data_IF_157309848985
#
_entry.id   IF_157309848985
#
_cell.length_a   1.000
_cell.length_b   1.000
_cell.length_c   1.000
_cell.angle_alpha   90.00
_cell.angle_beta   90.00
_cell.angle_gamma   90.00
#
_symmetry.space_group_name_H-M   'P 1'
#
loop_
_entity.id
_entity.type
_entity.pdbx_description
1 polymer ?
#
# COMPACT_ATOMS: atom_id res chain seq x y z
N UNK A 1 -11.69 -9.56 11.27
CA UNK A 1 -10.65 -8.70 11.15
C UNK A 1 -10.65 -8.24 9.49
N UNK A 2 -11.19 -8.80 8.48
CA UNK A 2 -10.71 -8.49 7.01
C UNK A 2 -11.74 -6.76 7.10
N UNK A 3 -12.88 -6.93 7.19
CA UNK A 3 -13.90 -5.55 7.00
C UNK A 3 -12.73 -4.53 7.62
N UNK A 4 -12.40 -4.88 9.24
CA UNK A 4 -12.00 -3.88 9.90
C UNK A 4 -10.27 -3.45 9.21
N UNK A 5 -9.56 -4.11 8.91
CA UNK A 5 -8.25 -4.19 7.95
C UNK A 5 -8.78 -3.35 6.77
N UNK A 6 -9.96 -3.95 5.82
CA UNK A 6 -9.88 -2.90 4.89
C UNK A 6 -10.24 -1.46 5.29
N UNK A 7 -10.78 -1.03 6.02
CA UNK A 7 -11.64 0.14 6.30
C UNK A 7 -9.92 0.99 7.09
N UNK A 8 -9.51 0.11 8.00
CA UNK A 8 -7.91 0.88 8.36
C UNK A 8 -7.03 1.27 7.05
N UNK A 9 -7.18 0.35 5.87
CA UNK A 9 -6.40 1.23 4.93
C UNK A 9 -7.03 1.51 3.97
N UNK A 10 -8.16 1.62 3.74
CA UNK A 10 -9.07 2.26 2.19
C UNK A 10 -9.45 3.47 2.54
N UNK A 11 -9.78 3.78 3.92
CA UNK A 11 -10.21 4.93 4.44
C UNK A 11 -9.63 5.86 4.92
N UNK A 12 -8.73 6.24 5.09
CA UNK A 12 -7.11 6.53 5.46
C UNK A 12 -6.83 6.95 3.39
N UNK A 13 -6.68 6.32 2.59
CA UNK A 13 -6.44 6.24 1.19
C UNK A 13 -7.37 7.50 0.80
N UNK A 14 -8.69 7.06 1.08
CA UNK A 14 -9.51 7.84 0.32
C UNK A 14 -9.76 9.60 0.89
N UNK A 15 -9.34 9.00 2.09
CA UNK A 15 -9.79 10.83 3.04
C UNK A 15 -8.39 11.05 2.04
N UNK A 16 -6.89 10.94 2.28
CA UNK A 16 -6.02 11.80 1.77
C UNK A 16 -5.60 11.74 0.76
N UNK A 17 -6.27 11.27 -0.45
CA UNK A 17 -6.07 11.03 -1.76
C UNK A 17 -7.01 12.03 -2.11
N UNK A 18 -8.43 12.24 -1.63
CA UNK A 18 -8.67 13.39 -1.67
C UNK A 18 -8.66 14.71 -1.90
N UNK A 19 -8.12 14.84 -0.40
CA UNK A 19 -7.08 15.92 0.00
C UNK A 19 -6.17 16.35 -0.85
N UNK A 20 -5.24 15.25 -1.45
CA UNK A 20 -4.29 15.62 -2.85
C UNK A 20 -4.58 15.35 -3.91
N UNK A 21 -5.76 15.04 -4.14
CA UNK A 21 -6.45 16.27 -5.40
C UNK A 21 -7.07 17.02 -5.38
N UNK A 22 -7.15 17.72 -3.81
CA UNK A 22 -8.10 19.24 -3.91
C UNK A 22 -6.93 20.38 -4.16
N UNK A 23 -5.36 19.99 -2.93
CA UNK A 23 -4.38 20.35 -2.95
C UNK A 23 -3.30 19.83 -3.86
N UNK A 24 -3.13 19.83 -4.82
CA UNK A 24 -1.64 19.19 -5.42
C UNK A 24 -0.52 19.57 -4.30
N UNK A 25 -0.35 20.35 -3.77
CA UNK A 25 1.08 20.39 -2.58
C UNK A 25 0.58 19.76 -1.29
N UNK A 26 -0.56 19.50 -1.02
CA UNK A 26 -0.81 18.39 -0.02
C UNK A 26 0.22 17.32 0.05
N UNK A 27 0.47 16.41 -0.25
CA UNK A 27 1.28 15.83 -0.37
C UNK A 27 3.19 15.78 0.62
N UNK A 28 3.47 16.92 0.06
CA UNK A 28 4.48 17.42 0.61
C UNK A 28 4.25 17.51 2.09
N UNK A 29 2.75 17.67 3.11
CA UNK A 29 2.53 17.42 4.47
C UNK A 29 2.97 15.93 4.28
N UNK A 30 3.30 14.94 4.22
CA UNK A 30 3.39 13.52 4.16
C UNK A 30 4.64 12.83 3.99
N UNK A 31 5.34 13.43 2.84
CA UNK A 31 6.51 12.86 2.07
C UNK A 31 7.46 14.05 1.69
N UNK A 32 8.25 14.29 1.63
CA UNK A 32 9.56 14.82 1.12
C UNK A 32 9.82 14.84 -0.12
N UNK A 33 9.75 16.42 -0.85
CA UNK A 33 10.10 16.59 -2.56
C UNK A 33 10.86 15.30 -2.68
N UNK A 34 11.95 14.76 -1.90
CA UNK A 34 12.75 13.96 -2.89
C UNK A 34 12.30 12.19 -3.24
N UNK A 35 10.99 12.05 -2.62
CA UNK A 35 10.49 10.66 -2.78
C UNK A 35 9.66 11.10 -3.75
N UNK A 36 8.76 12.71 -3.95
CA UNK A 36 7.69 12.99 -5.13
C UNK A 36 8.30 13.17 -5.76
N UNK A 37 9.77 13.59 -6.14
CA UNK A 37 10.12 14.28 -7.65
C UNK A 37 10.34 12.60 -8.49
N UNK A 38 11.13 11.45 -7.85
CA UNK A 38 10.83 10.19 -9.08
C UNK A 38 9.47 9.88 -9.13
N UNK A 39 8.70 9.70 -8.48
CA UNK A 39 7.27 8.90 -9.15
C UNK A 39 6.52 10.66 -9.97
N UNK A 40 6.58 11.45 -9.73
CA UNK A 40 6.39 12.95 -10.66
C UNK A 40 7.28 12.48 -12.34
N UNK A 41 8.46 12.24 -12.03
CA UNK A 41 9.21 12.14 -13.47
C UNK A 41 8.56 11.05 -13.69
N UNK A 42 8.45 9.67 -13.36
CA UNK A 42 7.88 8.43 -14.37
C UNK A 42 6.51 8.66 -14.96
N UNK A 43 5.89 9.77 -14.36
CA UNK A 43 4.32 9.63 -14.82
C UNK A 43 3.99 10.71 -15.57
N UNK A 44 5.29 11.63 -15.95
CA UNK A 44 5.08 13.21 -16.64
C UNK A 44 5.51 12.90 -18.37
N UNK A 45 4.29 13.32 -18.91
CA UNK A 45 3.87 13.28 -20.23
C UNK A 45 4.43 14.26 -21.11
N UNK A 46 5.21 15.31 -20.27
CA UNK A 46 5.18 16.50 -21.32
C UNK A 46 6.97 16.33 -21.01
N UNK A 47 7.60 15.29 -20.67
CA UNK A 47 8.76 14.68 -20.65
C UNK A 47 8.59 13.75 -21.81
N UNK A 48 7.90 12.68 -22.04
CA UNK A 48 7.85 11.70 -22.80
C UNK A 48 7.26 12.48 -24.37
N UNK A 49 6.60 13.78 -24.53
CA UNK A 49 6.59 14.53 -26.18
C UNK A 49 7.34 15.00 -26.24
N UNK A 50 8.75 15.41 -25.42
CA UNK A 50 9.68 16.19 -26.00
C UNK A 50 10.90 15.78 -26.78
N UNK A 51 10.74 14.25 -26.81
CA UNK A 51 11.83 13.22 -27.36
C UNK A 51 12.70 13.08 -26.33
N UNK A 52 12.70 13.20 -25.34
CA UNK A 52 13.19 12.96 -23.60
C UNK A 52 12.88 10.94 -23.54
N UNK A 53 11.68 10.89 -24.24
CA UNK A 53 11.27 9.39 -23.81
C UNK A 53 12.68 9.01 -23.65
N UNK A 54 12.96 8.28 -22.51
CA UNK A 54 13.64 7.23 -21.95
C UNK A 54 12.85 5.96 -23.04
N UNK A 55 13.00 5.89 -23.98
CA UNK A 55 12.51 4.38 -24.50
C UNK A 55 11.88 3.46 -23.28
N UNK A 56 11.04 3.51 -23.11
CA UNK A 56 10.21 2.80 -22.33
C UNK A 56 10.26 1.28 -23.31
N UNK A 57 11.33 0.67 -23.10
CA UNK A 57 11.54 -0.78 -23.80
C UNK A 57 10.60 -1.45 -22.93
N UNK A 58 10.00 -2.35 -23.50
CA UNK A 58 9.11 -3.38 -22.87
C UNK A 58 9.85 -4.02 -21.94
N UNK A 59 10.81 -4.27 -21.87
CA UNK A 59 12.10 -4.54 -20.90
C UNK A 59 11.74 -3.99 -19.62
N UNK A 60 12.15 -2.50 -19.95
CA UNK A 60 11.91 -2.14 -18.56
C UNK A 60 10.52 -1.85 -17.96
N UNK A 61 9.53 -2.14 -18.77
CA UNK A 61 7.90 -2.10 -18.04
C UNK A 61 8.07 -3.72 -17.62
N UNK A 62 8.37 -4.41 -17.82
CA UNK A 62 8.48 -5.62 -17.24
C UNK A 62 9.25 -5.59 -15.67
N UNK A 63 10.45 -5.00 -15.42
CA UNK A 63 11.48 -5.02 -14.82
C UNK A 63 10.35 -3.81 -13.70
N UNK A 64 10.17 -3.15 -14.34
CA UNK A 64 9.16 -1.88 -13.25
C UNK A 64 7.64 -2.63 -12.33
N UNK A 65 7.22 -3.52 -13.60
CA UNK A 65 6.26 -4.25 -13.39
C UNK A 65 6.81 -5.08 -11.85
N UNK A 66 7.54 -5.95 -11.88
CA UNK A 66 8.75 -7.18 -11.44
C UNK A 66 8.84 -6.26 -10.13
N UNK A 67 9.58 -5.20 -10.20
CA UNK A 67 9.53 -4.39 -8.95
C UNK A 67 8.55 -3.88 -8.06
N UNK A 68 7.35 -3.41 -8.83
CA UNK A 68 6.03 -2.77 -7.81
C UNK A 68 5.92 -4.37 -7.27
N UNK A 69 5.41 -5.49 -7.75
CA UNK A 69 5.13 -6.60 -7.24
C UNK A 69 5.95 -7.02 -6.01
N UNK A 70 7.21 -6.89 -6.14
CA UNK A 70 8.19 -7.59 -5.33
C UNK A 70 8.20 -6.40 -4.38
N UNK A 71 7.79 -5.50 -4.32
CA UNK A 71 7.69 -4.51 -3.02
C UNK A 71 6.33 -4.52 -2.32
N UNK A 72 5.09 -4.50 -2.84
CA UNK A 72 3.78 -4.49 -2.61
C UNK A 72 3.74 -5.96 -1.63
N UNK A 73 4.88 -7.21 -1.95
CA UNK A 73 4.47 -8.50 -1.27
C UNK A 73 5.35 -8.09 0.03
N UNK A 74 6.30 -7.22 -0.02
CA UNK A 74 6.92 -7.09 0.96
C UNK A 74 6.60 -6.01 1.80
N UNK A 75 5.24 -4.79 1.47
CA UNK A 75 4.66 -4.40 2.37
C UNK A 75 3.79 -5.48 3.08
N UNK A 76 2.91 -6.10 2.50
CA UNK A 76 1.93 -7.29 2.60
C UNK A 76 2.79 -8.21 4.15
N UNK A 77 4.12 -8.46 3.70
CA UNK A 77 4.84 -9.26 5.07
C UNK A 77 5.02 -8.72 5.61
N UNK A 78 5.54 -7.33 5.99
CA UNK A 78 5.84 -6.86 6.81
C UNK A 78 4.46 -6.65 7.35
N UNK A 79 3.27 -6.32 7.38
CA UNK A 79 1.89 -5.67 7.70
C UNK A 79 1.44 -6.73 8.38
N UNK A 80 1.92 -8.13 7.76
CA UNK A 80 1.66 -9.54 8.49
C UNK A 80 2.31 -9.29 9.78
N UNK A 81 3.78 -9.53 9.78
CA UNK A 81 4.66 -9.31 10.43
C UNK A 81 4.48 -8.59 11.84
N UNK A 82 3.90 -7.50 11.69
CA UNK A 82 3.47 -6.45 12.31
C UNK A 82 2.96 -6.74 13.68
N UNK A 83 1.77 -7.32 13.15
CA UNK A 83 0.29 -8.34 13.47
C UNK A 83 1.10 -8.77 15.45
N UNK A 84 2.45 -9.64 15.07
CA UNK A 84 3.12 -9.96 15.96
C UNK A 84 3.87 -9.40 17.29
N UNK A 85 3.83 -7.83 17.34
CA UNK A 85 3.86 -6.81 18.25
C UNK A 85 2.45 -6.30 18.75
N UNK A 86 1.67 -7.42 19.03
CA UNK A 86 -0.22 -7.17 19.52
C UNK A 86 -0.66 -6.83 18.83
N UNK A 87 -0.44 -6.79 17.46
CA UNK A 87 -1.18 -5.97 16.32
C UNK A 87 -1.30 -4.46 15.99
N UNK A 88 -0.13 -3.90 17.02
CA UNK A 88 -0.07 -2.47 16.87
C UNK A 88 0.85 -2.61 15.68
N UNK A 89 1.84 -3.04 15.09
CA UNK A 89 2.51 -2.92 13.99
C UNK A 89 1.81 -3.33 12.79
N UNK A 90 0.71 -3.94 12.95
CA UNK A 90 -0.49 -3.90 11.16
C UNK A 90 -1.11 -2.81 11.47
N UNK A 91 -1.68 -2.13 12.57
CA UNK A 91 -2.71 -1.27 12.36
C UNK A 91 -2.10 -0.07 11.95
N UNK A 92 -0.52 0.20 12.49
CA UNK A 92 0.10 1.25 11.70
C UNK A 92 0.83 1.21 10.62
N UNK A 93 0.73 -0.05 9.90
CA UNK A 93 1.28 -0.15 8.53
C UNK A 93 0.25 -0.03 7.87
N UNK A 94 -0.79 -0.69 7.86
CA UNK A 94 -2.48 -0.26 7.37
C UNK A 94 -2.64 0.73 7.09
N UNK A 95 -2.72 2.21 8.41
CA UNK A 95 -2.90 3.04 8.48
C UNK A 95 -1.87 4.13 7.67
N UNK A 96 -0.61 3.80 7.50
CA UNK A 96 0.44 4.58 6.94
C UNK A 96 0.19 4.00 5.50
N UNK A 97 0.32 2.85 5.13
CA UNK A 97 0.17 2.39 3.62
C UNK A 97 -0.79 2.87 3.06
N UNK A 98 -2.11 2.87 3.55
CA UNK A 98 -3.32 3.69 2.65
C UNK A 98 -2.99 5.00 3.05
N UNK A 99 -2.75 5.93 3.91
CA UNK A 99 -2.11 7.46 4.15
C UNK A 99 -1.65 7.63 2.41
N UNK A 100 -0.08 6.63 2.56
CA UNK A 100 0.73 7.39 1.04
C UNK A 100 0.09 7.12 0.22
N UNK A 101 -0.57 5.83 -0.14
CA UNK A 101 -0.79 5.28 -1.14
C UNK A 101 -2.31 5.86 -2.22
N UNK A 102 -2.84 6.41 -0.91
CA UNK A 102 -3.95 7.18 -1.52
C UNK A 102 -3.42 8.91 -1.58
N UNK A 103 -2.69 9.36 -0.78
CA UNK A 103 -2.30 10.54 -1.38
C UNK A 103 -1.25 10.90 -2.60
N UNK A 104 -0.50 9.70 -2.82
CA UNK A 104 0.14 9.48 -4.51
C UNK A 104 -0.77 9.45 -5.40
N UNK A 105 -1.78 8.27 -5.10
CA UNK A 105 -2.69 8.24 -6.20
C UNK A 105 -3.42 9.99 -5.95
N UNK A 106 -4.06 10.59 -5.15
CA UNK A 106 -4.51 11.91 -5.70
C UNK A 106 -3.77 12.70 -6.24
N UNK A 107 -2.35 12.98 -5.52
CA UNK A 107 -1.28 13.59 -6.42
C UNK A 107 -1.31 13.43 -7.72
N UNK A 108 -0.83 12.38 -8.56
CA UNK A 108 -0.68 11.76 -9.54
C UNK A 108 -1.92 11.74 -10.62
N UNK A 109 -2.88 12.17 -9.75
CA UNK A 109 -4.36 12.37 -10.61
C UNK A 109 -4.71 13.81 -11.45
N UNK A 110 -3.42 14.26 -11.25
CA UNK A 110 -3.58 15.91 -11.86
C UNK A 110 -2.74 15.79 -13.05
N UNK A 111 -2.94 16.49 -14.09
CA UNK A 111 -2.00 17.10 -15.26
C UNK A 111 -0.57 17.50 -14.38
N UNK A 112 0.43 17.12 -15.25
CA UNK A 112 0.43 15.80 -16.60
C UNK A 112 0.85 14.39 -16.23
N UNK A 113 0.46 14.04 -15.61
CA UNK A 113 0.68 12.76 -14.71
C UNK A 113 -0.84 11.23 -15.12
N UNK A 114 -1.68 12.30 -15.22
CA UNK A 114 -2.87 11.60 -14.53
C UNK A 114 -3.38 10.13 -15.93
N UNK A 115 -2.37 10.68 -16.98
CA UNK A 115 -2.88 9.80 -18.11
C UNK A 115 -1.60 8.96 -18.66
N UNK A 116 -1.16 8.80 -17.90
CA UNK A 116 0.02 7.75 -17.58
C UNK A 116 0.05 6.91 -16.54
N UNK A 117 -0.34 7.98 -15.20
CA UNK A 117 -0.91 6.89 -13.74
C UNK A 117 -1.17 5.95 -13.76
N UNK A 118 -3.17 6.21 -14.56
CA UNK A 118 -3.96 5.80 -14.47
C UNK A 118 -3.80 4.39 -15.01
N UNK A 119 -3.69 4.55 -16.32
CA UNK A 119 -3.49 2.89 -16.76
C UNK A 119 -2.78 2.02 -16.52
N UNK A 120 -1.63 2.83 -16.42
CA UNK A 120 -0.58 1.98 -15.52
C UNK A 120 -0.98 1.17 -14.18
N UNK A 121 -1.45 1.76 -13.18
CA UNK A 121 -1.77 0.94 -11.78
C UNK A 121 -3.26 0.69 -11.92
N UNK A 122 -3.81 0.66 -13.04
CA UNK A 122 -6.01 0.11 -12.89
C UNK A 122 -5.74 -1.46 -12.89
N UNK A 123 -4.61 -2.09 -13.68
CA UNK A 123 -4.84 -3.42 -14.35
C UNK A 123 -4.38 -4.53 -13.51
N UNK A 124 -3.28 -3.93 -12.39
CA UNK A 124 -2.84 -4.50 -10.94
C UNK A 124 -3.20 -4.00 -9.54
N UNK A 125 -3.51 -2.78 -9.37
CA UNK A 125 -3.19 -2.28 -7.70
C UNK A 125 -4.67 -2.96 -6.97
N UNK A 126 -5.60 -3.09 -7.57
CA UNK A 126 -6.93 -3.52 -7.26
C UNK A 126 -6.31 -4.79 -6.29
N UNK A 127 -5.60 -6.13 -6.75
CA UNK A 127 -5.49 -7.25 -6.30
C UNK A 127 -4.02 -7.00 -5.20
N UNK A 128 -3.49 -5.64 -5.48
CA UNK A 128 -2.14 -5.92 -4.52
C UNK A 128 -2.44 -5.47 -3.60
N UNK A 129 -3.61 -3.79 -4.10
CA UNK A 129 -3.89 -3.24 -2.32
C UNK A 129 -4.71 -4.03 -1.24
N UNK A 130 -5.52 -4.78 -1.87
CA UNK A 130 -6.49 -5.27 -1.03
C UNK A 130 -5.73 -6.81 -0.27
N UNK A 131 -4.92 -7.41 -0.95
CA UNK A 131 -3.65 -8.43 -0.26
C UNK A 131 -2.90 -7.44 0.91
N UNK A 132 -2.51 -6.44 0.64
CA UNK A 132 -1.80 -5.63 1.71
C UNK A 132 -2.56 -5.34 3.29
N UNK A 133 -4.16 -5.33 2.59
CA UNK A 133 -5.10 -5.04 3.83
C UNK A 133 -5.47 -6.72 4.38
N UNK A 134 -5.70 -7.52 3.50
CA UNK A 134 -5.59 -9.19 3.89
C UNK A 134 -4.73 -9.51 4.73
N UNK A 135 -3.33 -9.17 4.57
CA UNK A 135 -2.19 -9.36 5.53
C UNK A 135 -2.43 -8.77 6.62
N UNK A 136 -2.67 -7.90 6.57
CA UNK A 136 -2.96 -7.02 7.78
C UNK A 136 -4.24 -7.33 8.81
N UNK A 137 -5.14 -8.14 8.23
CA UNK A 137 -6.40 -9.31 8.78
C UNK A 137 -5.33 -10.05 9.32
N UNK A 138 -4.57 -10.77 8.97
CA UNK A 138 -4.52 -11.87 9.46
C UNK A 138 -3.39 -11.34 10.47
N UNK A 139 -2.52 -10.71 9.99
CA UNK A 139 -1.80 -9.54 11.47
C UNK A 139 -2.46 -9.46 12.58
N UNK A 140 -3.64 -9.07 12.84
CA UNK A 140 -4.51 -8.33 13.93
C UNK A 140 -4.45 -9.80 13.95
N UNK A 141 -5.32 -10.64 13.82
CA UNK A 141 -6.07 -12.06 14.08
C UNK A 141 -4.68 -12.12 15.21
N UNK A 142 -3.33 -12.53 14.88
CA UNK A 142 -2.70 -12.99 15.50
C UNK A 142 -1.68 -12.36 16.69
N UNK A 143 -2.26 -10.92 16.71
CA UNK A 143 -1.99 -9.39 17.37
C UNK A 143 -2.65 -9.99 18.82
N UNK A 144 -3.88 -9.80 18.21
CA UNK A 144 -4.97 -10.26 19.30
C UNK A 144 -5.33 -11.80 20.12
N UNK A 145 -4.33 -12.52 19.66
CA UNK A 145 -4.43 -13.70 20.20
C UNK A 145 -3.09 -13.43 21.11
N UNK A 146 -2.28 -12.80 21.04
CA UNK A 146 -1.20 -12.54 21.61
C UNK A 146 -1.67 -11.68 23.26
N UNK A 147 -2.98 -10.97 22.96
CA UNK A 147 -3.52 -10.21 23.52
C UNK A 147 -4.20 -10.94 24.66
N UNK A 148 -5.20 -11.39 23.95
CA UNK A 148 -5.95 -12.40 24.45
C UNK A 148 -6.21 -14.11 24.35
N UNK A 149 -5.33 -14.72 24.91
CA UNK A 149 -4.82 -15.96 24.66
C UNK A 149 -6.30 -16.82 25.23
N UNK A 150 -7.10 -16.54 25.76
CA UNK A 150 -8.34 -17.06 26.28
C UNK A 150 -7.52 -18.29 27.33
N UNK A 151 -8.27 -19.37 27.55
CA UNK A 151 -7.62 -20.49 28.34
C UNK A 151 -6.02 -21.00 28.25
N UNK A 152 -5.26 -20.41 27.24
CA UNK A 152 -4.26 -21.18 26.29
C UNK A 152 -3.26 -20.47 26.86
N UNK A 153 -1.86 -20.74 26.96
CA UNK A 153 -0.74 -19.99 26.65
C UNK A 153 -0.38 -19.42 25.39
N UNK A 154 0.18 -18.51 25.43
CA UNK A 154 -0.06 -17.21 24.07
C UNK A 154 0.69 -17.83 23.16
N UNK A 155 1.76 -19.17 22.84
CA UNK A 155 2.21 -19.79 21.88
C UNK A 155 1.21 -20.76 21.33
N UNK A 156 0.03 -21.31 22.35
CA UNK A 156 -0.33 -22.66 21.77
C UNK A 156 -1.74 -21.38 21.33
N UNK A 157 -2.06 -20.56 21.98
CA UNK A 157 -3.25 -19.84 20.85
C UNK A 157 -2.54 -19.43 19.66
N UNK A 158 -1.51 -18.62 19.35
CA UNK A 158 -0.79 -18.39 18.06
C UNK A 158 -1.06 -19.70 17.22
N UNK A 159 -0.86 -21.25 17.86
CA UNK A 159 -0.62 -21.96 16.75
C UNK A 159 -1.89 -22.40 16.53
N UNK A 160 -3.11 -22.34 17.32
CA UNK A 160 -4.23 -22.77 17.11
C UNK A 160 -5.31 -21.54 15.59
N UNK A 161 -4.65 -20.23 16.01
CA UNK A 161 -4.79 -19.63 15.24
C UNK A 161 -4.40 -19.25 14.06
N UNK A 162 -3.11 -19.54 13.63
CA UNK A 162 -2.63 -19.48 12.51
C UNK A 162 -2.86 -20.38 11.33
N UNK A 163 -3.22 -21.23 11.28
CA UNK A 163 -3.97 -21.92 9.94
C UNK A 163 -5.43 -20.81 9.57
N UNK A 164 -5.87 -20.38 10.78
CA UNK A 164 -7.01 -19.61 10.22
C UNK A 164 -6.63 -18.20 9.18
N UNK A 165 -5.38 -17.61 10.12
CA UNK A 165 -4.85 -16.54 9.49
C UNK A 165 -4.26 -16.76 8.30
N UNK A 166 -3.62 -17.85 7.86
CA UNK A 166 -2.79 -18.27 6.92
C UNK A 166 -3.88 -18.25 5.73
N UNK A 167 -5.12 -18.18 5.62
CA UNK A 167 -5.95 -18.75 4.82
C UNK A 167 -7.12 -17.54 3.96
N UNK A 168 -6.75 -16.06 4.70
CA UNK A 168 -6.61 -14.94 4.60
C UNK A 168 -5.87 -14.93 3.03
#
# INVERSE_FOLDING_TARGET
YVVFSLLLFYLPALLLGWFSYQDATFIYSLMPPEQVAPMERMYDQSSLAAGQAILRDKETDFAMFGHYISHNISIGFRTFAGGMLFGIGALFALLYNGAVIGSVAGHLSHAPYAGAFWPFVSGHSAWELTAIALCGAAGLMLGAKLLQPGPYRRLDALRRCAPEALQL
#
